data_IF_103247346356
#
_entry.id   IF_103247346356
#
_cell.length_a   1.000
_cell.length_b   1.000
_cell.length_c   1.000
_cell.angle_alpha   90.00
_cell.angle_beta   90.00
_cell.angle_gamma   90.00
#
_symmetry.space_group_name_H-M   'P 1'
#
loop_
_entity.id
_entity.type
_entity.pdbx_description
1 polymer ?
#
# COMPACT_ATOMS: atom_id res chain seq x y z
N UNK A 1 5.42 26.01 24.24
CA UNK A 1 5.34 26.95 22.69
C UNK A 1 4.04 26.08 22.00
N UNK A 2 3.10 26.86 21.36
CA UNK A 2 1.85 26.39 21.11
C UNK A 2 1.79 26.47 19.65
N UNK A 3 2.12 25.25 18.78
CA UNK A 3 1.75 25.38 17.45
C UNK A 3 0.51 25.77 16.76
N UNK A 4 0.25 26.76 15.98
CA UNK A 4 -0.50 27.03 15.45
C UNK A 4 -1.29 26.09 14.18
N UNK A 5 -2.20 25.57 14.22
CA UNK A 5 -3.36 24.68 13.70
C UNK A 5 -2.68 24.50 12.37
N UNK A 6 -2.50 25.84 11.20
CA UNK A 6 -1.90 25.49 10.38
C UNK A 6 -0.43 25.33 9.85
N UNK A 7 0.33 25.72 10.96
CA UNK A 7 1.78 25.07 11.34
C UNK A 7 1.14 23.18 11.32
N UNK A 8 0.58 23.39 12.01
CA UNK A 8 0.46 21.71 12.56
C UNK A 8 0.04 20.75 11.30
N UNK A 9 -0.99 21.58 9.86
CA UNK A 9 -1.23 20.72 9.06
C UNK A 9 0.03 20.70 7.63
N UNK A 10 0.66 21.92 7.78
CA UNK A 10 2.03 21.62 7.11
C UNK A 10 3.19 20.71 7.39
N UNK A 11 2.96 20.46 9.24
CA UNK A 11 4.18 19.58 9.30
C UNK A 11 3.56 18.34 8.97
N UNK A 12 2.37 18.00 9.79
CA UNK A 12 1.47 16.62 9.23
C UNK A 12 1.55 16.24 7.72
N UNK A 13 1.36 17.30 6.72
CA UNK A 13 1.85 17.14 5.54
C UNK A 13 3.20 16.75 5.26
N UNK A 14 3.91 17.32 5.65
CA UNK A 14 5.66 16.66 5.66
C UNK A 14 6.03 15.41 5.93
N UNK A 15 5.60 15.13 7.11
CA UNK A 15 5.64 13.99 7.79
C UNK A 15 4.96 13.00 6.79
N UNK A 16 3.97 12.88 6.64
CA UNK A 16 3.43 11.93 5.62
C UNK A 16 3.97 11.52 3.97
N UNK A 17 4.54 12.66 3.80
CA UNK A 17 5.73 12.88 2.77
C UNK A 17 7.05 11.84 3.17
N UNK A 18 7.52 12.23 3.71
CA UNK A 18 8.81 11.18 4.68
C UNK A 18 8.58 10.41 4.86
N UNK A 19 7.20 10.15 5.44
CA UNK A 19 6.63 8.58 5.43
C UNK A 19 6.45 7.60 4.64
N UNK A 20 6.11 8.40 3.10
CA UNK A 20 5.87 7.76 1.69
C UNK A 20 6.98 7.61 1.21
N UNK A 21 7.98 8.08 1.26
CA UNK A 21 9.76 8.52 0.83
C UNK A 21 10.44 6.92 1.44
N UNK A 22 10.03 7.03 3.21
CA UNK A 22 10.85 5.62 3.66
C UNK A 22 9.95 4.36 3.37
N UNK A 23 8.82 4.13 2.83
CA UNK A 23 7.98 3.24 2.94
C UNK A 23 8.52 2.90 1.31
N UNK A 24 8.80 3.33 -0.16
CA UNK A 24 9.36 3.46 -1.12
C UNK A 24 10.39 3.00 -0.97
N UNK A 25 11.43 3.23 -0.34
CA UNK A 25 12.88 3.03 0.02
C UNK A 25 13.41 1.84 0.56
N UNK A 26 12.36 1.46 1.46
CA UNK A 26 12.44 0.36 1.74
C UNK A 26 11.54 -0.88 0.91
N UNK A 27 10.71 -0.84 0.18
CA UNK A 27 9.77 -1.72 -0.95
C UNK A 27 11.01 -1.90 -1.97
N UNK A 28 12.02 -1.05 -2.50
CA UNK A 28 13.19 -1.08 -3.37
C UNK A 28 13.87 -2.01 -2.64
N UNK A 29 14.48 -1.93 -1.43
CA UNK A 29 15.28 -2.37 -0.61
C UNK A 29 14.97 -4.03 -0.26
N UNK A 30 13.75 -4.13 -0.06
CA UNK A 30 13.18 -5.43 0.72
C UNK A 30 11.97 -6.40 -0.82
N UNK A 31 12.38 -5.86 -1.72
CA UNK A 31 11.27 -6.38 -3.31
C UNK A 31 10.50 -7.41 -2.83
N UNK A 32 11.74 -8.46 -2.79
CA UNK A 32 10.92 -9.63 -2.74
C UNK A 32 10.34 -10.19 -1.96
N UNK A 33 10.65 -9.83 -0.75
CA UNK A 33 9.75 -10.14 0.56
C UNK A 33 8.98 -9.54 0.56
N UNK A 34 8.75 -8.22 0.30
CA UNK A 34 7.37 -7.10 0.06
C UNK A 34 6.93 -7.98 -0.54
N UNK A 35 7.07 -8.08 -2.35
CA UNK A 35 6.12 -8.69 -3.01
C UNK A 35 5.26 -9.80 -2.96
N UNK A 36 6.13 -11.18 -2.18
CA UNK A 36 5.96 -12.38 -1.12
C UNK A 36 4.78 -11.59 -0.62
N UNK A 37 5.06 -10.89 0.83
CA UNK A 37 3.67 -10.69 1.49
C UNK A 37 2.72 -10.36 1.00
N UNK A 38 2.51 -9.26 -0.15
CA UNK A 38 1.68 -8.26 -0.72
C UNK A 38 0.34 -9.96 -1.40
N UNK A 39 1.48 -10.93 -2.48
CA UNK A 39 0.90 -12.04 -2.73
C UNK A 39 0.89 -12.85 -1.96
N UNK A 40 0.99 -12.96 -0.70
CA UNK A 40 0.33 -13.82 0.39
C UNK A 40 -1.24 -13.45 0.84
N UNK A 41 -1.02 -11.85 1.22
CA UNK A 41 -2.45 -11.50 1.79
C UNK A 41 -3.33 -11.15 0.51
N UNK A 42 -2.96 -11.16 -0.91
CA UNK A 42 -4.28 -10.91 -1.67
C UNK A 42 -4.66 -12.43 -2.04
N UNK A 43 -3.74 -13.57 -2.18
CA UNK A 43 -4.12 -15.02 -2.23
C UNK A 43 -5.27 -15.02 -0.79
N UNK A 44 -4.69 -14.67 0.48
CA UNK A 44 -5.49 -15.28 1.77
C UNK A 44 -6.96 -14.90 1.70
N UNK A 45 -7.06 -13.52 1.15
CA UNK A 45 -8.53 -12.62 0.93
C UNK A 45 -9.12 -13.39 -0.04
N UNK A 46 -8.71 -13.56 -1.35
CA UNK A 46 -8.93 -14.14 -2.59
C UNK A 46 -9.73 -15.20 -2.17
N UNK A 47 -8.72 -16.12 -1.56
CA UNK A 47 -9.33 -17.70 -0.95
C UNK A 47 -10.18 -17.75 -0.03
N UNK A 48 -10.87 -16.54 0.34
CA UNK A 48 -11.93 -16.31 1.81
C UNK A 48 -11.33 -17.33 3.10
N UNK A 49 -9.53 -17.69 2.87
CA UNK A 49 -8.78 -17.60 4.38
C UNK A 49 -8.91 -17.18 5.25
N UNK A 50 -9.21 -15.66 4.92
CA UNK A 50 -9.19 -14.24 5.29
C UNK A 50 -9.93 -13.57 5.70
N UNK A 51 -10.92 -13.66 6.40
CA UNK A 51 -12.54 -12.47 5.68
C UNK A 51 -12.55 -11.60 7.07
N UNK A 52 -13.74 -10.45 6.86
CA UNK A 52 -14.07 -9.98 7.77
C UNK A 52 -14.90 -10.62 9.14
N UNK A 53 -15.41 -11.67 8.88
CA UNK A 53 -15.91 -12.40 9.95
C UNK A 53 -15.16 -13.22 11.15
N UNK A 54 -14.06 -13.92 9.73
CA UNK A 54 -13.40 -15.27 10.58
C UNK A 54 -12.20 -14.33 11.25
N UNK A 55 -11.19 -13.40 10.12
CA UNK A 55 -9.88 -12.89 10.99
C UNK A 55 -9.92 -11.27 10.94
N UNK A 56 -11.27 -10.81 11.69
CA UNK A 56 -11.29 -9.27 11.20
C UNK A 56 -9.91 -8.77 11.72
N UNK A 57 -8.71 -8.87 12.80
CA UNK A 57 -7.76 -8.26 12.36
C UNK A 57 -6.59 -8.13 11.38
N UNK A 58 -6.56 -9.51 10.92
CA UNK A 58 -5.77 -9.99 9.75
C UNK A 58 -6.40 -9.67 8.95
N UNK A 59 -7.69 -9.38 8.56
CA UNK A 59 -8.27 -8.78 7.36
C UNK A 59 -7.99 -6.99 7.25
N UNK A 60 -7.95 -6.39 8.40
CA UNK A 60 -7.84 -5.57 8.33
C UNK A 60 -5.98 -5.04 8.01
N UNK A 61 -4.95 -5.38 8.67
CA UNK A 61 -3.76 -5.25 8.79
C UNK A 61 -3.64 -5.71 7.03
N UNK A 62 -4.41 -6.92 6.52
CA UNK A 62 -3.92 -7.15 4.68
C UNK A 62 -4.68 -5.96 3.89
N UNK A 63 -5.84 -5.73 4.54
CA UNK A 63 -6.51 -4.64 3.56
C UNK A 63 -6.05 -3.52 3.32
N UNK A 64 -5.87 -3.14 4.70
CA UNK A 64 -4.53 -1.50 4.87
C UNK A 64 -3.02 -1.47 4.17
N UNK A 65 -2.82 -2.66 4.36
CA UNK A 65 -1.49 -3.34 3.21
C UNK A 65 -1.47 -3.13 1.85
N UNK A 66 -2.37 -3.85 1.43
CA UNK A 66 -2.53 -3.63 -0.12
C UNK A 66 -2.74 -2.39 -0.57
N UNK A 67 -3.90 -1.75 0.71
CA UNK A 67 -4.64 -0.42 -0.12
C UNK A 67 -3.22 0.99 0.22
N UNK A 68 -2.66 0.37 0.86
CA UNK A 68 -1.55 1.69 1.10
C UNK A 68 -0.65 1.19 0.19
N UNK A 69 -0.09 0.33 -0.47
CA UNK A 69 0.55 0.06 -1.74
C UNK A 69 -0.34 0.30 -2.96
N UNK A 70 -1.61 0.28 -2.99
CA UNK A 70 -2.03 0.62 -4.24
C UNK A 70 -2.30 2.18 -4.27
N UNK A 71 -1.84 2.70 -3.30
CA UNK A 71 -2.46 4.31 -3.12
C UNK A 71 -0.91 5.01 -3.77
N UNK A 72 0.57 4.04 -3.13
CA UNK A 72 1.68 4.81 -3.30
C UNK A 72 1.86 4.77 -5.06
N UNK A 73 1.65 3.33 -5.29
CA UNK A 73 1.76 3.40 -6.82
C UNK A 73 0.78 3.53 -8.30
N UNK A 74 -0.36 4.03 -7.48
CA UNK A 74 -1.37 4.68 -8.52
C UNK A 74 -1.29 6.16 -8.67
N UNK A 75 -0.68 6.83 -7.73
CA UNK A 75 -0.22 8.19 -7.89
C UNK A 75 0.97 8.40 -8.32
N UNK A 76 0.96 8.91 -10.11
CA UNK A 76 2.21 9.11 -10.66
C UNK A 76 2.83 10.28 -10.31
N UNK A 77 3.54 10.66 -8.97
CA UNK A 77 4.15 11.89 -8.57
C UNK A 77 5.27 12.20 -9.37
N UNK A 78 6.05 11.06 -9.93
CA UNK A 78 7.09 11.59 -10.60
C UNK A 78 7.00 10.58 -12.29
N UNK A 79 7.72 11.17 -13.34
CA UNK A 79 7.46 10.94 -14.66
C UNK A 79 8.94 9.95 -15.08
N UNK A 80 9.83 9.60 -14.41
CA UNK A 80 10.67 8.70 -14.23
C UNK A 80 10.28 6.82 -14.48
N UNK A 81 9.51 6.45 -15.79
CA UNK A 81 9.74 5.14 -15.60
C UNK A 81 10.58 4.69 -15.29
N UNK A 82 10.73 3.53 -14.22
CA UNK A 82 11.97 2.58 -13.73
C UNK A 82 11.35 1.40 -14.39
N UNK A 83 11.98 0.13 -14.75
CA UNK A 83 11.10 -1.00 -14.73
C UNK A 83 10.44 -1.48 -13.93
N UNK A 84 11.36 -1.09 -12.45
CA UNK A 84 10.52 -1.22 -11.30
C UNK A 84 9.21 -0.55 -11.50
N UNK A 85 8.78 0.63 -11.88
CA UNK A 85 7.51 1.11 -11.98
C UNK A 85 6.24 0.15 -12.88
N UNK A 86 7.15 -0.29 -13.44
CA UNK A 86 5.96 -1.00 -14.46
C UNK A 86 5.92 -2.76 -13.45
N UNK A 87 6.89 -2.52 -13.18
CA UNK A 87 6.51 -4.24 -12.24
C UNK A 87 5.89 -3.60 -10.80
N UNK A 88 5.72 -2.60 -10.16
CA UNK A 88 4.51 -2.12 -9.62
C UNK A 88 3.01 -2.07 -9.80
N UNK A 89 2.96 -1.03 -11.10
CA UNK A 89 1.71 -0.85 -11.53
C UNK A 89 1.23 -2.56 -12.33
N UNK A 90 2.01 -3.41 -12.18
CA UNK A 90 1.75 -5.02 -13.04
C UNK A 90 1.12 -5.61 -11.71
N UNK A 91 1.55 -5.08 -10.69
CA UNK A 91 1.38 -5.72 -9.35
C UNK A 91 0.20 -4.91 -8.51
N UNK A 92 -0.05 -3.76 -8.81
CA UNK A 92 -1.44 -2.86 -9.12
C UNK A 92 -2.44 -3.73 -9.37
N UNK A 93 -2.53 -4.11 -10.60
CA UNK A 93 -3.31 -4.14 -11.62
C UNK A 93 -3.82 -6.02 -10.86
N UNK A 94 -3.04 -6.86 -10.13
CA UNK A 94 -3.18 -7.88 -10.07
C UNK A 94 -3.83 -8.10 -8.79
N UNK A 95 -3.37 -7.04 -8.15
CA UNK A 95 -4.30 -6.82 -6.65
C UNK A 95 -5.10 -6.19 -6.62
N UNK A 96 -5.52 -5.57 -7.16
CA UNK A 96 -6.98 -5.21 -7.83
C UNK A 96 -8.02 -5.59 -8.20
N UNK A 97 -7.79 -6.61 -9.17
CA UNK A 97 -8.36 -7.91 -10.52
C UNK A 97 -8.75 -9.25 -9.24
N UNK A 98 -7.44 -9.84 -8.32
CA UNK A 98 -7.43 -10.46 -7.21
C UNK A 98 -8.27 -10.61 -6.19
N UNK A 99 -8.87 -9.30 -5.65
CA UNK A 99 -9.62 -8.82 -4.97
C UNK A 99 -11.34 -7.99 -4.76
N UNK A 100 -11.17 -7.81 -6.28
CA UNK A 100 -12.24 -7.45 -6.72
C UNK A 100 -13.47 -7.84 -6.20
N UNK A 101 -14.77 -6.71 -5.59
CA UNK A 101 -15.55 -7.39 -4.73
C UNK A 101 -15.72 -7.84 -3.84
N UNK A 102 -14.41 -8.38 -2.91
CA UNK A 102 -14.03 -8.85 -1.22
C UNK A 102 -13.48 -7.48 -0.94
N UNK A 103 -12.62 -6.53 -0.98
CA UNK A 103 -11.93 -5.28 -0.84
C UNK A 103 -12.51 -4.17 -1.95
N UNK A 104 -12.52 -3.02 -0.90
CA UNK A 104 -13.35 -2.01 -1.04
C UNK A 104 -11.71 -0.74 -1.56
N UNK A 105 -11.10 -0.73 -2.53
CA UNK A 105 -9.37 -0.41 -2.91
C UNK A 105 -9.51 0.32 -4.14
#
# INVERSE_FOLDING_TARGET
MTIKMRDAEQIMSQIRHLSKEQASALEEQHYVQYTTLLGEYTAAIRDEKVTRERNPVMFAIAAEELGNFIQRHTVKENDMETERVKEFDALVNIIRGSVQGKLSL
#
